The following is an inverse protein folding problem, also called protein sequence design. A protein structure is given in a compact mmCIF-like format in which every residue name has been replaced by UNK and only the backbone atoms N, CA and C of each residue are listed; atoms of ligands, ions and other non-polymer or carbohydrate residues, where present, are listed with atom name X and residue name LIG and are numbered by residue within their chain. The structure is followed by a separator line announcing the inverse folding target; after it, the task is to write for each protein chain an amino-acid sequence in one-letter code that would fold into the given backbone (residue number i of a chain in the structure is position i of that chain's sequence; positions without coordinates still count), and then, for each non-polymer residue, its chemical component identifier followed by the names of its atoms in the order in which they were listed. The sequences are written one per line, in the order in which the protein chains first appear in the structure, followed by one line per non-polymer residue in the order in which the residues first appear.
data_IF_386834191406
#
_entry.id   IF_386834191406
#
_cell.length_a   1.000
_cell.length_b   1.000
_cell.length_c   1.000
_cell.angle_alpha   90.00
_cell.angle_beta   90.00
_cell.angle_gamma   90.00
#
_symmetry.space_group_name_H-M   'P 1'
#
loop_
_entity.id
_entity.type
_entity.pdbx_description
1 polymer ?
#
# COMPACT_ATOMS: atom_id res chain seq x y z
N UNK A 1 -3.74 -15.24 26.72
CA UNK A 1 -3.98 -14.53 25.40
C UNK A 1 -3.31 -13.85 24.72
N UNK A 2 -2.63 -14.47 23.54
CA UNK A 2 -1.92 -13.56 22.58
C UNK A 2 -2.87 -12.85 21.92
N UNK A 3 -3.26 -11.74 21.71
CA UNK A 3 -4.31 -10.84 21.36
C UNK A 3 -3.22 -10.40 20.04
N UNK A 4 -2.83 -11.30 18.53
CA UNK A 4 -2.45 -11.07 17.53
C UNK A 4 -3.26 -10.12 17.24
N UNK A 5 -2.27 -8.89 16.74
CA UNK A 5 -2.93 -8.09 15.93
C UNK A 5 -2.95 -8.37 14.43
N UNK A 6 -3.61 -8.21 13.84
CA UNK A 6 -3.33 -8.35 12.50
C UNK A 6 -2.41 -7.35 12.01
N UNK A 7 -1.44 -7.64 10.84
CA UNK A 7 -0.31 -6.90 10.73
C UNK A 7 -1.25 -5.90 9.54
N UNK A 8 -0.65 -4.46 9.38
CA UNK A 8 -1.55 -3.31 9.15
C UNK A 8 -1.08 -3.09 7.52
N UNK A 9 -1.77 -2.91 6.39
CA UNK A 9 -1.54 -2.66 5.11
C UNK A 9 -2.50 -1.32 5.30
N UNK A 10 -1.23 0.05 4.95
CA UNK A 10 -1.59 1.35 4.64
C UNK A 10 -1.72 1.92 3.54
N UNK A 11 -2.93 2.12 2.49
CA UNK A 11 -2.99 2.67 1.37
C UNK A 11 -3.00 4.16 1.25
N UNK A 12 -1.83 4.60 1.08
CA UNK A 12 -2.08 6.32 0.56
C UNK A 12 -1.77 6.80 -0.34
N UNK A 13 -2.93 7.66 -1.54
CA UNK A 13 -3.07 7.92 -2.73
C UNK A 13 -3.37 9.67 -2.07
N UNK A 14 -2.22 10.22 -3.08
CA UNK A 14 -2.22 11.87 -2.21
C UNK A 14 -1.42 12.94 -4.30
N UNK A 15 -2.65 13.81 -4.20
CA UNK A 15 -2.19 14.53 -5.49
C UNK A 15 -0.39 15.40 -5.31
N UNK A 16 0.03 15.61 -6.01
CA UNK A 16 1.40 15.91 -6.21
C UNK A 16 2.40 15.28 -5.90
N UNK A 17 2.41 13.76 -6.70
CA UNK A 17 3.91 13.18 -6.95
C UNK A 17 4.37 13.76 -8.14
N UNK A 18 5.40 12.99 -8.86
CA UNK A 18 6.57 14.14 -10.14
C UNK A 18 5.58 14.07 -10.94
N UNK A 19 4.29 12.65 -11.10
CA UNK A 19 3.53 12.51 -12.30
C UNK A 19 2.28 13.34 -12.12
N UNK A 20 1.91 13.38 -10.78
CA UNK A 20 0.60 14.26 -10.78
C UNK A 20 0.21 13.74 -9.52
N UNK A 21 0.35 12.09 -9.58
CA UNK A 21 -0.24 11.33 -8.06
C UNK A 21 1.02 10.84 -7.55
N UNK A 22 0.82 10.58 -6.04
CA UNK A 22 1.50 8.93 -5.57
C UNK A 22 1.16 8.22 -5.05
N UNK A 23 0.93 7.29 -5.06
CA UNK A 23 0.69 6.04 -3.98
C UNK A 23 1.89 5.69 -3.35
N UNK A 24 1.42 5.32 -2.05
CA UNK A 24 2.67 5.01 -0.92
C UNK A 24 1.94 3.66 -0.40
N UNK A 25 2.16 2.58 0.01
CA UNK A 25 2.01 1.08 0.31
C UNK A 25 2.50 1.06 1.23
N UNK A 26 2.25 1.06 2.55
CA UNK A 26 3.30 0.44 4.18
C UNK A 26 2.37 -0.65 4.55
N UNK A 27 3.15 -1.87 4.32
CA UNK A 27 2.69 -2.87 5.01
C UNK A 27 3.89 -3.38 6.61
N UNK A 28 3.38 -4.04 7.75
CA UNK A 28 4.23 -4.22 8.67
C UNK A 28 4.97 -5.37 8.56
N UNK A 29 6.50 -5.22 8.30
CA UNK A 29 7.03 -6.20 8.14
C UNK A 29 7.52 -6.30 6.23
N UNK A 30 7.30 -5.31 5.48
CA UNK A 30 7.24 -5.09 4.57
C UNK A 30 8.32 -3.84 4.20
N UNK A 31 8.89 -3.31 3.16
CA UNK A 31 9.84 -2.52 2.84
C UNK A 31 8.29 -1.56 2.13
N UNK A 32 8.62 -0.16 1.97
CA UNK A 32 7.63 0.73 1.92
C UNK A 32 7.56 0.50 0.44
N UNK A 33 6.38 0.72 -0.26
CA UNK A 33 6.21 0.95 -1.81
C UNK A 33 5.78 2.11 -1.82
N UNK A 34 6.80 3.18 -2.93
CA UNK A 34 6.42 4.29 -3.44
C UNK A 34 5.85 4.11 -5.35
N UNK A 35 4.63 4.42 -5.58
CA UNK A 35 4.48 4.66 -7.02
C UNK A 35 4.00 5.84 -7.63
N UNK A 36 4.49 6.61 -8.34
CA UNK A 36 4.16 7.71 -9.09
C UNK A 36 3.15 7.06 -10.11
N UNK A 37 1.97 8.49 -10.69
CA UNK A 37 1.17 7.89 -11.39
C UNK A 37 0.65 9.27 -11.88
N UNK A 38 0.04 9.23 -13.21
CA UNK A 38 -0.67 10.93 -14.14
C UNK A 38 -1.98 10.78 -13.30
N UNK A 39 -2.33 9.90 -12.49
CA UNK A 39 -3.86 10.13 -12.39
C UNK A 39 -4.03 8.96 -10.95
N UNK A 40 -4.60 9.21 -10.01
CA UNK A 40 -4.96 8.09 -8.87
C UNK A 40 -5.04 6.85 -9.02
N UNK A 41 -5.88 6.44 -10.37
CA UNK A 41 -6.16 5.57 -10.57
C UNK A 41 -4.93 4.45 -11.25
N UNK A 42 -4.13 5.02 -12.29
CA UNK A 42 -2.55 4.76 -12.48
C UNK A 42 -1.78 4.73 -11.01
N UNK A 43 -1.39 5.54 -10.39
CA UNK A 43 -0.24 5.20 -9.25
C UNK A 43 -1.25 4.48 -8.32
N UNK A 44 -2.27 4.09 -8.09
CA UNK A 44 -2.78 2.87 -7.04
C UNK A 44 -2.45 1.66 -7.80
N UNK A 45 -2.88 1.31 -9.54
CA UNK A 45 -2.22 0.52 -10.17
C UNK A 45 -1.15 0.01 -10.43
N UNK A 46 0.03 0.95 -10.32
CA UNK A 46 1.42 0.83 -10.44
C UNK A 46 1.63 0.01 -8.96
N UNK A 47 1.31 0.88 -7.74
CA UNK A 47 1.59 0.78 -6.40
C UNK A 47 1.18 -1.03 -6.02
N UNK A 48 0.17 -1.28 -6.35
CA UNK A 48 -0.36 -2.61 -6.37
C UNK A 48 0.47 -3.61 -6.89
N UNK A 49 0.73 -3.43 -8.17
CA UNK A 49 1.88 -4.00 -9.33
C UNK A 49 3.04 -4.09 -8.63
N UNK A 50 3.68 -3.75 -7.36
CA UNK A 50 4.91 -3.51 -7.29
C UNK A 50 4.67 -4.08 -5.73
N UNK A 51 3.57 -3.94 -5.26
CA UNK A 51 2.76 -5.17 -3.85
C UNK A 51 3.22 -6.46 -4.09
N UNK A 52 2.26 -6.82 -4.87
CA UNK A 52 2.37 -8.10 -5.68
C UNK A 52 3.30 -8.87 -5.66
N UNK A 53 4.44 -8.36 -6.35
CA UNK A 53 5.62 -8.23 -6.72
C UNK A 53 6.14 -8.82 -5.25
N UNK A 54 6.24 -8.28 -4.20
CA UNK A 54 7.12 -7.85 -2.94
C UNK A 54 5.83 -9.57 -2.30
N UNK A 55 4.84 -9.77 -2.33
CA UNK A 55 4.07 -10.81 -1.97
C UNK A 55 4.54 -12.01 -3.01
N UNK A 56 5.22 -12.20 -4.06
CA UNK A 56 5.26 -13.52 -4.64
C UNK A 56 7.29 -13.63 -4.49
N UNK A 57 7.59 -12.17 -4.19
CA UNK A 57 9.15 -12.66 -3.52
C UNK A 57 9.26 -13.29 -1.74
N UNK A 58 8.26 -13.21 -1.06
CA UNK A 58 8.16 -13.28 0.26
C UNK A 58 7.39 -15.00 0.34
N UNK A 59 7.08 -15.37 -0.78
CA UNK A 59 6.45 -16.45 -0.89
C UNK A 59 7.18 -17.51 -1.34
N UNK A 60 8.56 -16.84 -2.00
CA UNK A 60 9.72 -17.55 -2.82
C UNK A 60 10.82 -17.73 -1.28
N UNK A 61 10.95 -16.84 -0.78
CA UNK A 61 11.29 -16.47 0.52
C UNK A 61 11.01 -17.92 1.58
N UNK A 62 9.82 -18.47 1.33
CA UNK A 62 9.09 -19.67 2.35
C UNK A 62 8.65 -18.89 3.90
N UNK A 63 8.17 -17.11 3.07
CA UNK A 63 7.00 -16.59 4.06
C UNK A 63 6.24 -15.76 3.51
N UNK A 64 4.96 -16.82 3.25
CA UNK A 64 4.34 -16.57 2.54
C UNK A 64 3.01 -15.00 2.98
N UNK A 65 3.22 -13.90 2.41
CA UNK A 65 2.38 -13.00 3.21
C UNK A 65 0.61 -12.86 2.37
N UNK A 66 0.36 -13.49 3.40
CA UNK A 66 -1.50 -13.54 2.87
C UNK A 66 -1.77 -11.94 3.31
N UNK A 67 -2.17 -11.72 2.15
CA UNK A 67 -2.75 -9.88 1.96
C UNK A 67 -4.34 -9.87 2.81
N UNK A 68 -4.83 -10.94 2.86
CA UNK A 68 -6.19 -11.27 3.39
C UNK A 68 -6.34 -11.16 4.68
N UNK A 69 -5.07 -11.71 5.31
CA UNK A 69 -4.80 -11.38 6.91
C UNK A 69 -4.42 -10.18 7.66
N UNK A 70 -3.84 -9.05 6.23
CA UNK A 70 -4.10 -7.57 7.21
C UNK A 70 -5.26 -7.20 7.00
N UNK A 71 -5.32 -6.48 7.66
CA UNK A 71 -6.13 -5.65 7.98
C UNK A 71 -5.78 -3.91 6.79
N UNK A 72 -6.70 -3.79 6.14
CA UNK A 72 -6.50 -2.75 4.85
C UNK A 72 -6.56 -1.76 5.12
N UNK A 73 -5.98 -0.27 5.40
CA UNK A 73 -6.62 0.82 5.73
C UNK A 73 -5.65 1.45 4.63
N UNK A 74 -6.74 2.20 3.76
CA UNK A 74 -7.22 3.33 2.57
C UNK A 74 -7.67 4.23 3.22
N UNK A 75 -6.22 5.17 3.30
CA UNK A 75 -6.24 6.30 3.75
C UNK A 75 -6.81 7.29 2.52
N UNK A 76 -7.17 7.62 1.83
CA UNK A 76 -7.87 8.42 0.66
C UNK A 76 -7.69 9.72 1.39
N UNK A 77 -7.20 10.65 0.67
CA UNK A 77 -6.64 11.91 1.27
C UNK A 77 -7.70 12.80 0.33
N UNK A 78 -8.83 12.48 0.63
CA UNK A 78 -10.54 13.17 0.00
C UNK A 78 -11.13 13.63 1.75
N UNK A 79 -10.57 13.98 2.53
CA UNK A 79 -10.47 14.71 4.03
C UNK A 79 -9.84 15.88 3.62
N UNK A 80 -10.76 16.61 3.11
CA UNK A 80 -11.13 17.97 3.78
C UNK A 80 -10.08 19.26 3.70
N UNK A 81 -9.04 19.77 2.87
CA UNK A 81 -8.75 20.90 3.15
C UNK A 81 -9.99 22.29 2.38
N UNK A 82 -10.80 21.65 4.00
CA UNK A 82 -11.82 22.62 4.44
C UNK A 82 -11.79 23.57 5.67
N UNK A 83 -10.85 24.37 5.68
CA UNK A 83 -10.77 25.06 6.84
C UNK A 83 -10.82 26.72 6.82
#
# INVERSE_FOLDING_TARGET
MNCTRRPQLFFKSTPGGPLGWRTTIRAEGLPEVKEDGRNSDEAKTLAYASLQRLVDASEAQGKPLDIEDFDIYVVDDDAEGAQ
#
